data_IF_277660765071
#
_entry.id   IF_277660765071
#
_cell.length_a   1.000
_cell.length_b   1.000
_cell.length_c   1.000
_cell.angle_alpha   90.00
_cell.angle_beta   90.00
_cell.angle_gamma   90.00
#
_symmetry.space_group_name_H-M   'P 1'
#
loop_
_entity.id
_entity.type
_entity.pdbx_description
1 polymer ?
#
# COMPACT_ATOMS: atom_id res chain seq x y z
N UNK A 1 -29.41 31.87 6.20
CA UNK A 1 -28.04 31.73 6.54
C UNK A 1 -27.45 30.78 6.29
N UNK A 2 -26.64 30.97 5.15
CA UNK A 2 -25.63 29.44 4.82
C UNK A 2 -24.18 29.48 5.57
N UNK A 3 -24.15 29.01 5.81
CA UNK A 3 -22.64 28.35 6.59
C UNK A 3 -21.86 27.80 6.08
N UNK A 4 -21.57 28.40 4.98
CA UNK A 4 -20.57 28.65 4.13
C UNK A 4 -19.08 28.13 5.02
N UNK A 5 -18.37 27.04 5.37
CA UNK A 5 -17.13 26.31 6.35
C UNK A 5 -16.12 27.17 5.21
N UNK A 6 -15.11 27.93 5.07
CA UNK A 6 -13.68 28.04 4.74
C UNK A 6 -13.68 26.97 4.05
N UNK A 7 -12.94 26.74 2.89
CA UNK A 7 -12.24 25.70 2.72
C UNK A 7 -10.68 26.26 2.57
N UNK A 8 -10.10 25.35 4.01
CA UNK A 8 -9.28 25.25 3.91
C UNK A 8 -8.36 25.32 2.80
N UNK A 9 -7.45 26.00 3.43
CA UNK A 9 -6.00 26.63 2.13
C UNK A 9 -4.78 24.95 1.88
N UNK A 10 -5.07 24.69 0.63
CA UNK A 10 -4.13 22.99 0.53
C UNK A 10 -3.72 22.59 1.38
N UNK A 11 -3.64 21.68 1.96
CA UNK A 11 -2.75 20.96 3.31
C UNK A 11 -2.55 19.69 2.26
N UNK A 12 -1.36 19.47 2.02
CA UNK A 12 -0.79 18.65 1.62
C UNK A 12 -1.34 17.04 2.70
N UNK A 13 -2.19 16.26 2.10
CA UNK A 13 -2.81 15.20 2.31
C UNK A 13 -1.74 14.43 3.34
N UNK A 14 -1.05 14.66 4.17
CA UNK A 14 -0.16 13.98 4.97
C UNK A 14 -1.45 12.87 5.59
N UNK A 15 -0.85 11.74 6.01
CA UNK A 15 -1.48 9.82 6.61
C UNK A 15 -2.24 10.40 8.17
N UNK A 16 -3.54 10.28 7.73
CA UNK A 16 -4.20 10.64 9.13
C UNK A 16 -4.67 9.30 10.27
N UNK A 17 -4.48 8.03 9.54
CA UNK A 17 -4.71 6.92 9.92
C UNK A 17 -4.10 5.86 9.34
N UNK A 18 -3.54 5.30 10.54
CA UNK A 18 -2.74 4.14 10.17
C UNK A 18 -3.29 2.42 11.04
N UNK A 19 -4.15 2.04 9.69
CA UNK A 19 -4.73 0.82 9.88
C UNK A 19 -4.42 -0.26 9.66
N UNK A 20 -3.56 -1.07 11.10
CA UNK A 20 -2.45 -1.50 11.55
C UNK A 20 -2.74 -3.22 11.42
N UNK A 21 -4.22 -3.23 10.88
CA UNK A 21 -4.75 -4.46 11.13
C UNK A 21 -4.07 -5.37 10.01
N UNK A 22 -4.23 -7.04 10.32
CA UNK A 22 -3.52 -7.77 9.29
C UNK A 22 -4.50 -8.17 8.59
N UNK A 23 -3.94 -8.92 7.20
CA UNK A 23 -4.97 -8.81 6.13
C UNK A 23 -5.68 -9.90 6.47
N UNK A 24 -7.09 -10.36 5.96
CA UNK A 24 -8.29 -10.95 6.19
C UNK A 24 -9.08 -10.30 7.89
N UNK A 25 -9.05 -9.47 8.49
CA UNK A 25 -9.13 -8.98 9.47
C UNK A 25 -10.97 -8.33 9.03
N UNK A 26 -11.04 -8.33 8.28
CA UNK A 26 -11.96 -7.01 7.58
C UNK A 26 -11.76 -5.71 6.75
N UNK A 27 -10.07 -5.49 6.56
CA UNK A 27 -9.27 -4.73 6.04
C UNK A 27 -10.68 -3.62 4.92
N UNK A 28 -10.94 -4.88 3.84
CA UNK A 28 -12.20 -3.91 2.78
C UNK A 28 -12.93 -3.55 3.65
N UNK A 29 -14.08 -4.23 4.38
CA UNK A 29 -14.96 -3.56 5.11
C UNK A 29 -14.61 -2.07 6.10
N UNK A 30 -13.16 -1.55 6.73
CA UNK A 30 -12.78 -1.11 7.02
C UNK A 30 -12.78 0.24 6.15
N UNK A 31 -12.35 0.00 4.49
CA UNK A 31 -11.36 0.32 3.87
C UNK A 31 -13.14 1.42 3.18
N UNK A 32 -14.32 0.28 3.04
CA UNK A 32 -15.14 1.41 2.39
C UNK A 32 -16.00 2.31 3.99
N UNK A 33 -15.69 1.86 4.98
CA UNK A 33 -16.44 2.78 6.03
C UNK A 33 -15.59 4.04 6.39
N UNK A 34 -13.98 3.84 5.94
CA UNK A 34 -13.03 5.20 6.11
C UNK A 34 -13.47 6.16 4.60
N UNK A 35 -14.03 5.60 3.48
CA UNK A 35 -14.81 5.77 2.59
C UNK A 35 -15.72 6.93 2.39
N UNK A 36 -16.36 6.35 3.70
CA UNK A 36 -17.94 6.69 3.86
C UNK A 36 -17.88 7.85 4.57
N UNK A 37 -16.53 7.62 5.74
CA UNK A 37 -16.14 8.88 6.31
C UNK A 37 -15.29 10.17 5.72
N UNK A 38 -15.21 10.02 4.35
CA UNK A 38 -14.87 11.04 3.45
C UNK A 38 -13.20 10.71 3.64
N UNK A 39 -12.57 9.90 3.61
CA UNK A 39 -11.05 9.88 3.82
C UNK A 39 -10.92 9.16 2.61
N UNK A 40 -9.83 9.47 1.76
CA UNK A 40 -8.63 8.62 0.83
C UNK A 40 -7.94 7.62 1.78
N UNK A 41 -8.30 6.24 0.77
CA UNK A 41 -7.33 5.42 1.29
C UNK A 41 -6.25 4.20 0.34
N UNK A 42 -5.42 4.11 0.94
CA UNK A 42 -4.36 3.33 0.18
C UNK A 42 -4.79 1.74 0.86
N UNK A 43 -4.57 0.87 0.34
CA UNK A 43 -5.42 -0.75 0.77
C UNK A 43 -4.15 -1.84 -0.54
N UNK A 44 -4.06 -3.26 0.07
CA UNK A 44 -3.56 -3.61 -1.03
C UNK A 44 -3.66 -3.83 -2.40
N UNK A 45 -4.79 -3.89 -2.43
CA UNK A 45 -5.47 -3.47 -3.98
C UNK A 45 -4.81 -3.11 -5.11
N UNK A 46 -4.40 -1.47 -3.93
CA UNK A 46 -4.01 0.01 -5.04
C UNK A 46 -2.56 -0.56 -5.11
N UNK A 47 -1.59 -1.22 -4.23
CA UNK A 47 -0.61 -1.31 -4.25
C UNK A 47 -0.41 -2.44 -5.36
N UNK A 48 -1.34 -3.91 -5.91
CA UNK A 48 -1.21 -4.33 -6.68
C UNK A 48 -1.60 -4.11 -7.89
N UNK A 49 -2.35 -3.08 -7.93
CA UNK A 49 -2.81 -2.59 -9.61
C UNK A 49 -2.08 -1.65 -10.08
N UNK A 50 -1.23 -0.75 -9.25
CA UNK A 50 -0.14 0.18 -9.95
C UNK A 50 0.90 -0.19 -9.65
N UNK A 51 1.64 -1.01 -11.53
CA UNK A 51 3.04 -1.15 -11.64
C UNK A 51 4.14 -0.13 -11.41
N UNK A 52 4.10 0.98 -11.20
CA UNK A 52 5.17 2.07 -10.49
C UNK A 52 4.89 2.31 -9.19
N UNK A 53 3.78 1.69 -8.54
CA UNK A 53 3.94 1.56 -6.61
C UNK A 53 4.55 0.70 -6.81
N UNK A 54 4.74 -0.89 -7.42
CA UNK A 54 6.00 -2.12 -7.14
C UNK A 54 7.19 -1.70 -7.38
N UNK A 55 7.72 -0.99 -7.83
CA UNK A 55 8.96 -0.62 -7.52
C UNK A 55 9.28 0.47 -6.50
N UNK A 56 8.73 1.07 -6.14
CA UNK A 56 8.94 2.18 -4.72
C UNK A 56 8.66 1.05 -3.95
N UNK A 57 8.30 0.06 -3.56
CA UNK A 57 7.72 -0.92 -2.47
C UNK A 57 9.19 -1.53 -2.61
N UNK A 58 9.48 -1.89 -3.63
CA UNK A 58 10.33 -2.66 -3.95
C UNK A 58 11.77 -2.07 -3.41
N UNK A 59 12.12 -0.96 -3.60
CA UNK A 59 13.01 -0.06 -3.36
C UNK A 59 13.12 0.05 -1.51
N UNK A 60 12.09 -0.10 -1.49
CA UNK A 60 10.94 0.48 0.14
C UNK A 60 11.75 -0.77 0.98
N UNK A 61 11.60 -2.39 0.38
CA UNK A 61 11.90 -3.20 0.76
C UNK A 61 13.94 -3.65 0.82
N UNK A 62 14.40 -3.02 -0.51
CA UNK A 62 15.70 -2.86 -0.20
C UNK A 62 16.52 -2.30 1.35
N UNK A 63 15.63 -1.02 0.93
CA UNK A 63 16.42 0.15 2.02
C UNK A 63 15.68 -0.69 3.51
N UNK A 64 14.67 -1.14 3.72
CA UNK A 64 14.36 -1.85 5.31
C UNK A 64 14.91 -2.62 5.51
N UNK A 65 15.78 -3.77 4.19
CA UNK A 65 16.90 -4.78 5.05
C UNK A 65 18.30 -4.67 4.84
N UNK A 66 18.60 -3.06 4.66
CA UNK A 66 20.07 -2.68 4.32
C UNK A 66 20.70 -2.84 3.32
N UNK A 67 19.47 -3.36 1.97
CA UNK A 67 20.67 -3.61 0.89
C UNK A 67 20.77 -1.90 -0.12
N UNK A 68 19.97 -0.78 0.71
CA UNK A 68 19.91 0.04 -0.50
C UNK A 68 19.89 1.34 0.88
N UNK A 69 19.90 2.61 0.78
CA UNK A 69 19.27 3.50 1.55
C UNK A 69 17.92 3.27 1.89
N UNK A 70 17.51 3.62 3.24
CA UNK A 70 15.43 3.54 3.36
C UNK A 70 15.01 4.62 2.66
N UNK A 71 14.08 4.47 2.23
CA UNK A 71 12.96 5.97 2.14
C UNK A 71 12.76 6.92 3.00
N UNK A 72 13.06 8.41 2.19
CA UNK A 72 12.66 9.41 3.15
C UNK A 72 11.31 9.64 3.26
N UNK A 73 10.57 10.58 4.09
CA UNK A 73 9.35 11.27 4.32
C UNK A 73 9.42 11.76 2.67
N UNK A 74 9.79 12.39 2.14
CA UNK A 74 9.64 13.16 1.14
C UNK A 74 9.58 12.29 -0.06
N UNK A 75 10.00 10.59 0.11
CA UNK A 75 9.74 9.70 -0.91
C UNK A 75 8.08 9.15 -1.03
N UNK A 76 7.71 8.71 0.60
CA UNK A 76 6.40 8.10 1.16
C UNK A 76 5.72 8.82 0.55
N UNK A 77 5.70 10.65 0.71
CA UNK A 77 4.48 11.79 0.72
C UNK A 77 4.42 11.78 -1.09
N UNK A 78 5.20 11.48 -2.21
CA UNK A 78 5.37 11.41 -2.90
C UNK A 78 3.90 11.89 -3.79
N UNK A 79 3.35 12.64 -4.68
CA UNK A 79 1.63 12.69 -5.15
C UNK A 79 1.66 11.79 -5.88
N UNK A 80 2.77 11.11 -6.45
CA UNK A 80 2.38 9.83 -7.41
C UNK A 80 2.75 8.51 -6.87
N UNK A 81 2.60 8.98 -4.91
CA UNK A 81 2.32 7.33 -3.88
C UNK A 81 1.84 7.71 -3.40
N UNK A 82 2.22 7.86 -1.94
CA UNK A 82 1.29 7.62 -0.75
C UNK A 82 0.74 8.95 -0.55
N UNK A 83 1.26 10.24 -0.80
CA UNK A 83 0.97 11.79 -0.57
C UNK A 83 -0.83 12.01 -0.87
N UNK A 84 -1.47 11.64 -1.87
CA UNK A 84 -3.01 11.44 -1.78
C UNK A 84 -4.08 10.97 -0.75
N UNK A 85 -3.32 9.87 -0.39
CA UNK A 85 -3.93 9.21 0.56
C UNK A 85 -3.90 9.32 2.72
N UNK A 86 -5.24 9.56 2.49
CA UNK A 86 -5.09 9.54 4.38
C UNK A 86 -4.81 8.87 5.64
N UNK A 87 -5.28 7.34 4.47
CA UNK A 87 -5.38 5.88 5.57
C UNK A 87 -4.51 5.11 4.76
N UNK A 88 -3.38 4.98 5.30
CA UNK A 88 -2.83 3.40 5.00
C UNK A 88 -3.37 1.81 5.51
N UNK A 89 -3.17 0.95 4.62
CA UNK A 89 -4.18 -0.28 5.27
C UNK A 89 -3.71 -1.67 4.25
N UNK A 90 -3.19 -2.60 5.10
CA UNK A 90 -3.20 -4.13 4.61
C UNK A 90 -1.69 -4.22 3.83
N UNK A 91 -1.46 -5.71 3.47
CA UNK A 91 -0.07 -5.10 2.67
C UNK A 91 0.33 -4.56 1.20
N UNK A 92 1.32 -3.70 1.53
CA UNK A 92 2.79 -3.68 1.99
C UNK A 92 2.73 -3.16 3.11
N UNK A 93 1.46 -1.84 3.39
CA UNK A 93 1.81 -1.05 4.38
C UNK A 93 2.16 -1.32 6.07
N UNK A 94 1.75 -2.21 6.39
CA UNK A 94 1.79 -2.89 7.47
C UNK A 94 3.24 -3.42 7.99
N UNK A 95 3.93 -3.91 6.92
CA UNK A 95 5.28 -4.45 6.67
C UNK A 95 6.12 -2.89 7.37
N UNK A 96 5.67 -2.32 7.37
CA UNK A 96 6.46 -1.00 7.64
C UNK A 96 5.76 0.01 8.88
N UNK A 97 4.97 -1.07 9.78
CA UNK A 97 4.69 -0.10 11.17
C UNK A 97 5.54 0.35 11.93
N UNK A 98 6.75 -0.15 11.74
CA UNK A 98 7.46 0.93 13.18
C UNK A 98 8.20 1.89 11.88
N UNK A 99 8.37 2.44 10.85
CA UNK A 99 8.85 3.34 10.24
C UNK A 99 7.78 4.33 10.13
N UNK A 100 6.73 3.80 9.97
CA UNK A 100 5.08 5.04 9.78
C UNK A 100 4.62 5.37 11.02
N UNK A 101 4.67 4.75 12.39
CA UNK A 101 4.76 5.38 13.54
C UNK A 101 5.80 6.48 13.70
N UNK A 102 6.66 6.61 13.48
CA UNK A 102 8.06 7.31 13.67
C UNK A 102 8.05 8.79 12.38
N UNK A 103 7.46 8.33 11.48
CA UNK A 103 6.83 9.20 10.21
C UNK A 103 5.74 10.00 10.32
N UNK A 104 4.74 9.15 10.75
CA UNK A 104 3.66 10.04 11.28
C UNK A 104 2.96 9.88 12.29
N UNK A 105 3.78 9.83 14.06
CA UNK A 105 3.46 10.51 14.95
C UNK A 105 2.02 10.61 14.94
N UNK A 106 1.34 11.68 14.83
CA UNK A 106 0.46 12.27 15.05
C UNK A 106 -1.09 11.26 14.24
N UNK A 107 -0.81 10.52 13.46
CA UNK A 107 -1.47 9.71 13.16
C UNK A 107 -2.41 8.67 13.90
N UNK A 108 -4.30 8.46 13.95
CA UNK A 108 -4.29 7.31 14.79
C UNK A 108 -4.27 6.10 14.12
N UNK A 109 -3.84 5.39 15.41
CA UNK A 109 -3.43 3.44 14.76
C UNK A 109 -5.17 2.81 15.25
N UNK A 110 -5.50 2.19 14.16
CA UNK A 110 -6.69 1.29 14.05
C UNK A 110 -6.01 -0.53 14.33
N UNK A 111 -6.63 -1.03 14.83
CA UNK A 111 -5.90 -2.51 15.56
C UNK A 111 -7.14 -2.63 14.77
N UNK A 112 -7.91 -4.03 14.25
CA UNK A 112 -8.94 -4.60 14.31
C UNK A 112 -8.56 -6.28 14.23
N UNK A 113 -8.87 -6.76 15.36
CA UNK A 113 -8.54 -8.56 15.78
C UNK A 113 -9.75 -9.09 15.49
N UNK A 114 -9.27 -10.33 15.43
CA UNK A 114 -10.35 -11.28 14.89
C UNK A 114 -9.46 -12.76 15.43
N UNK A 115 -10.49 -13.97 15.93
CA UNK A 115 -10.02 -15.21 16.85
C UNK A 115 -9.09 -15.79 15.53
N UNK A 116 -7.70 -15.74 16.17
CA UNK A 116 -7.09 -16.03 15.33
C UNK A 116 -7.09 -17.43 14.70
N UNK A 117 -7.77 -18.62 14.99
CA UNK A 117 -7.79 -19.89 14.46
C UNK A 117 -8.92 -19.94 13.07
N UNK A 118 -10.04 -18.61 13.22
CA UNK A 118 -10.65 -18.28 11.91
C UNK A 118 -9.62 -17.55 11.21
N UNK A 119 -9.32 -16.31 11.67
CA UNK A 119 -7.90 -15.63 10.68
C UNK A 119 -6.94 -16.32 9.93
N UNK A 120 -6.76 -17.59 10.50
CA UNK A 120 -5.15 -18.54 9.89
C UNK A 120 -6.13 -19.21 8.96
N UNK A 121 -7.13 -19.99 8.69
CA UNK A 121 -8.06 -20.40 7.86
C UNK A 121 -8.35 -19.57 6.61
N UNK A 122 -9.13 -18.00 7.51
CA UNK A 122 -9.28 -17.25 6.02
C UNK A 122 -7.65 -16.69 5.77
N UNK A 123 -6.82 -16.80 6.02
CA UNK A 123 -5.39 -16.42 5.18
C UNK A 123 -4.93 -17.32 4.66
N UNK A 124 -4.86 -18.43 4.98
CA UNK A 124 -4.43 -19.84 4.22
C UNK A 124 -5.00 -19.74 3.41
N UNK A 125 -6.51 -19.23 3.09
CA UNK A 125 -7.22 -20.00 1.94
C UNK A 125 -7.23 -19.05 1.07
N UNK A 126 -7.42 -17.74 0.99
CA UNK A 126 -7.27 -16.29 0.45
C UNK A 126 -6.03 -15.66 0.14
N UNK A 127 -5.03 -15.50 0.85
CA UNK A 127 -4.01 -15.22 0.92
C UNK A 127 -2.50 -16.04 0.33
N UNK A 128 -2.40 -17.04 1.03
CA UNK A 128 -1.16 -18.11 0.73
C UNK A 128 -1.46 -18.78 -0.72
N UNK A 129 -2.44 -18.98 -1.39
CA UNK A 129 -2.76 -19.66 -2.57
C UNK A 129 -2.76 -18.91 -3.50
N UNK A 130 -2.67 -17.60 -3.51
CA UNK A 130 -2.50 -16.49 -4.43
C UNK A 130 -1.24 -16.04 -5.36
N UNK A 131 -0.49 -16.26 -4.84
CA UNK A 131 1.26 -15.96 -5.63
C UNK A 131 1.96 -17.73 -6.52
N UNK A 132 0.58 -18.87 -5.62
CA UNK A 132 1.19 -19.83 -6.48
C UNK A 132 -0.32 -20.53 -7.59
N UNK A 133 -1.12 -19.95 -7.90
CA UNK A 133 -2.08 -19.69 -9.03
C UNK A 133 -1.38 -20.33 -10.29
N UNK A 134 -1.69 -21.09 -11.02
CA UNK A 134 -1.56 -21.45 -12.37
C UNK A 134 -1.12 -20.39 -13.24
N UNK A 135 -2.27 -19.15 -12.84
CA UNK A 135 -1.96 -17.80 -13.57
C UNK A 135 -0.82 -17.06 -13.08
N UNK A 136 -0.82 -17.00 -11.73
CA UNK A 136 0.43 -16.03 -11.36
C UNK A 136 1.58 -17.09 -11.96
N UNK A 137 1.73 -17.95 -11.89
CA UNK A 137 2.93 -18.66 -12.34
C UNK A 137 3.46 -18.67 -13.73
N UNK A 138 2.29 -18.77 -14.31
CA UNK A 138 2.56 -18.47 -15.87
C UNK A 138 2.97 -16.72 -15.88
N UNK A 139 2.23 -15.74 -15.13
CA UNK A 139 3.27 -14.25 -15.68
C UNK A 139 4.18 -14.18 -15.14
N UNK A 140 5.02 -14.68 -13.77
CA UNK A 140 6.08 -14.68 -13.25
C UNK A 140 7.05 -15.15 -13.83
N UNK A 141 7.18 -16.70 -14.60
CA UNK A 141 7.70 -17.65 -15.00
C UNK A 141 8.23 -17.61 -16.54
N UNK A 142 6.80 -16.83 -17.34
CA UNK A 142 6.88 -16.60 -19.15
C UNK A 142 7.08 -14.73 -18.98
N UNK A 143 6.32 -14.26 -18.55
CA UNK A 143 5.46 -13.04 -18.74
C UNK A 143 6.01 -12.01 -18.50
N UNK A 144 6.43 -12.28 -17.31
CA UNK A 144 7.41 -10.84 -16.11
C UNK A 144 8.95 -11.40 -17.26
N UNK A 145 9.75 -12.43 -17.40
CA UNK A 145 10.70 -12.45 -18.01
C UNK A 145 11.00 -11.85 -19.65
N UNK A 146 10.25 -11.39 -20.01
CA UNK A 146 9.76 -11.47 -21.26
C UNK A 146 9.63 -9.97 -21.57
N UNK A 147 8.53 -9.09 -20.51
CA UNK A 147 8.37 -7.69 -19.98
C UNK A 147 10.03 -7.04 -20.08
N UNK A 148 10.73 -7.67 -19.03
CA UNK A 148 11.98 -7.34 -18.09
C UNK A 148 13.13 -6.92 -19.98
N UNK A 149 12.92 -8.12 -20.93
CA UNK A 149 13.64 -8.41 -22.18
C UNK A 149 13.05 -7.24 -22.85
N UNK A 150 12.17 -6.91 -23.38
CA UNK A 150 11.53 -5.92 -23.85
C UNK A 150 11.95 -4.89 -23.44
N UNK A 151 11.30 -4.56 -22.53
CA UNK A 151 12.25 -2.97 -21.82
C UNK A 151 13.83 -2.90 -22.06
N UNK A 152 14.42 -4.20 -21.59
CA UNK A 152 15.85 -4.09 -21.77
C UNK A 152 16.07 -3.70 -23.50
N UNK A 153 15.45 -4.08 -24.58
CA UNK A 153 15.49 -4.66 -25.78
C UNK A 153 15.07 -2.72 -26.47
N UNK A 154 13.42 -2.42 -25.91
CA UNK A 154 12.98 -1.07 -26.56
C UNK A 154 13.93 0.12 -26.20
N UNK A 155 14.73 0.17 -24.75
CA UNK A 155 15.17 1.46 -24.65
C UNK A 155 14.04 2.04 -23.22
N UNK A 156 14.22 1.94 -22.13
CA UNK A 156 13.26 2.50 -21.19
C UNK A 156 12.55 3.99 -21.79
N UNK A 157 11.29 3.38 -22.45
CA UNK A 157 9.91 4.06 -23.25
C UNK A 157 9.32 4.68 -21.94
N UNK A 158 9.24 4.24 -20.67
CA UNK A 158 8.64 4.74 -19.55
C UNK A 158 9.31 5.85 -18.54
N UNK A 159 10.87 6.12 -19.00
CA UNK A 159 11.44 7.22 -18.35
C UNK A 159 11.09 8.83 -19.02
N UNK A 160 10.07 9.04 -18.85
CA UNK A 160 9.69 10.16 -19.43
C UNK A 160 8.42 10.81 -18.15
#
# INVERSE_FOLDING_TARGET
MSTDKPKSESTRKSVEILHLAMPRTGSLSMMAAYRLLGYTTYHGFDATASHPHQAIWDRAVEGKFGRAPPLTLADWEDEKFLGPYQVLSDCPTIFFTAEFLELWPEAKVVLVERDVDKWEMSFQQQIVPSPFTWQAVILRKVFDPWLELREKCEGNVFAT
#
